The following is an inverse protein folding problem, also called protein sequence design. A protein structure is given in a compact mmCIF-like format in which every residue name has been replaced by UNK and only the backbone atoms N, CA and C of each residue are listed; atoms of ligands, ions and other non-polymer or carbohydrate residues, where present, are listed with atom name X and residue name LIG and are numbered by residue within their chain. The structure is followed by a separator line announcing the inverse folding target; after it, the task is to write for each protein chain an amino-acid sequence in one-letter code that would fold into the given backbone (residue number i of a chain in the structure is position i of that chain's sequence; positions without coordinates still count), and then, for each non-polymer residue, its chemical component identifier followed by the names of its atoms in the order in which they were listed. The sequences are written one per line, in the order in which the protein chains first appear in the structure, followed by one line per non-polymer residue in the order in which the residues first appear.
data_IF_371632102675
#
_entry.id   IF_371632102675
#
_cell.length_a   1.000
_cell.length_b   1.000
_cell.length_c   1.000
_cell.angle_alpha   90.00
_cell.angle_beta   90.00
_cell.angle_gamma   90.00
#
_symmetry.space_group_name_H-M   'P 1'
#
loop_
_entity.id
_entity.type
_entity.pdbx_description
1 polymer ?
#
# COMPACT_ATOMS: atom_id res chain seq x y z
N UNK A 1 -40.75 -49.62 -8.28
CA UNK A 1 -39.89 -49.47 -8.39
C UNK A 1 -39.20 -48.29 -9.35
N UNK A 2 -40.34 -46.91 -9.65
CA UNK A 2 -40.31 -46.43 -10.66
C UNK A 2 -39.50 -45.02 -9.67
N UNK A 3 -40.70 -44.70 -8.21
CA UNK A 3 -40.80 -43.68 -7.50
C UNK A 3 -39.29 -43.62 -6.48
N UNK A 4 -38.59 -44.63 -6.48
CA UNK A 4 -37.40 -44.35 -5.72
C UNK A 4 -35.98 -43.72 -6.55
N UNK A 5 -36.47 -43.90 -7.88
CA UNK A 5 -35.43 -43.25 -8.91
C UNK A 5 -35.23 -41.91 -8.63
N UNK A 6 -36.88 -41.29 -8.86
CA UNK A 6 -36.93 -39.86 -8.78
C UNK A 6 -36.44 -39.01 -7.28
N UNK A 7 -36.24 -39.52 -6.47
CA UNK A 7 -36.20 -38.64 -5.20
C UNK A 7 -34.80 -38.78 -5.19
N UNK A 8 -33.81 -39.88 -5.80
CA UNK A 8 -32.47 -40.03 -6.00
C UNK A 8 -32.20 -38.58 -7.15
N UNK A 9 -32.30 -38.66 -7.99
CA UNK A 9 -32.76 -37.79 -9.01
C UNK A 9 -32.96 -36.50 -8.78
N UNK A 10 -33.93 -36.24 -7.93
CA UNK A 10 -33.84 -34.48 -7.32
C UNK A 10 -33.02 -34.46 -6.15
N UNK A 11 -32.27 -35.04 -5.15
CA UNK A 11 -31.34 -35.18 -4.45
C UNK A 11 -29.89 -34.92 -4.98
N UNK A 12 -29.68 -35.12 -6.41
CA UNK A 12 -28.47 -34.92 -6.81
C UNK A 12 -28.34 -33.67 -7.68
N UNK A 13 -29.62 -33.12 -8.01
CA UNK A 13 -29.95 -31.81 -9.01
C UNK A 13 -29.79 -30.95 -7.50
N UNK A 14 -30.15 -31.19 -6.27
CA UNK A 14 -30.03 -30.16 -5.15
C UNK A 14 -28.57 -30.12 -4.78
N UNK A 15 -27.86 -30.83 -4.63
CA UNK A 15 -26.15 -31.12 -4.33
C UNK A 15 -25.60 -30.08 -5.69
N UNK A 16 -25.88 -30.58 -6.66
CA UNK A 16 -25.40 -29.58 -8.02
C UNK A 16 -25.46 -28.41 -7.89
N UNK A 17 -26.76 -27.72 -7.44
CA UNK A 17 -27.30 -26.30 -7.69
C UNK A 17 -26.51 -25.57 -6.32
N UNK A 18 -26.19 -26.21 -5.13
CA UNK A 18 -25.88 -25.96 -3.82
C UNK A 18 -24.38 -25.65 -4.13
N UNK A 19 -23.39 -25.99 -4.76
CA UNK A 19 -21.86 -26.07 -5.65
C UNK A 19 -21.95 -25.40 -6.48
N UNK A 20 -22.67 -24.45 -7.07
CA UNK A 20 -22.99 -24.00 -8.10
C UNK A 20 -22.93 -22.39 -7.52
N UNK A 21 -23.36 -22.12 -5.91
CA UNK A 21 -23.26 -20.65 -5.80
C UNK A 21 -22.00 -20.38 -5.11
N UNK A 22 -20.91 -20.17 -6.57
CA UNK A 22 -19.75 -19.22 -6.37
C UNK A 22 -20.17 -18.36 -5.30
N UNK A 23 -18.55 -18.43 -4.69
CA UNK A 23 -18.93 -17.16 -3.42
C UNK A 23 -18.52 -16.27 -4.80
N UNK A 24 -19.79 -15.40 -4.85
CA UNK A 24 -18.72 -13.41 -5.72
C UNK A 24 -18.17 -13.27 -4.99
N UNK A 25 -17.28 -13.00 -5.97
CA UNK A 25 -15.66 -12.10 -5.08
C UNK A 25 -16.64 -11.55 -4.41
N UNK A 26 -15.95 -11.01 -2.77
CA UNK A 26 -16.38 -9.94 -2.04
C UNK A 26 -15.16 -8.85 -2.81
N UNK A 27 -15.69 -7.77 -2.98
CA UNK A 27 -14.83 -6.77 -3.58
C UNK A 27 -14.43 -6.03 -2.32
N UNK A 28 -12.87 -6.75 -2.21
CA UNK A 28 -11.95 -6.07 -0.90
C UNK A 28 -12.63 -4.24 -0.43
N UNK A 29 -12.64 -4.51 0.43
CA UNK A 29 -12.46 -2.94 1.20
C UNK A 29 -11.65 -2.34 1.48
N UNK A 30 -10.65 -1.62 0.19
CA UNK A 30 -9.23 -0.92 0.93
C UNK A 30 -9.37 -0.17 1.80
N UNK A 31 -10.31 0.54 2.58
CA UNK A 31 -10.26 0.90 3.41
C UNK A 31 -10.01 0.99 5.17
N UNK A 32 -10.58 -0.83 5.03
CA UNK A 32 -9.83 -1.53 6.12
C UNK A 32 -8.57 -1.62 6.18
N UNK A 33 -7.92 -1.82 7.49
CA UNK A 33 -6.49 -1.88 8.18
C UNK A 33 -5.93 -0.70 7.43
N UNK A 34 -6.19 0.47 6.74
CA UNK A 34 -5.77 1.44 5.88
C UNK A 34 -5.30 2.59 7.21
N UNK A 35 -3.88 2.73 7.25
CA UNK A 35 -3.07 3.66 8.55
C UNK A 35 -3.17 4.67 8.37
N UNK A 36 -2.77 5.04 6.69
CA UNK A 36 -2.18 6.47 6.15
C UNK A 36 -2.27 6.03 4.51
N UNK A 37 -2.70 7.08 4.04
CA UNK A 37 -3.36 7.16 2.55
C UNK A 37 -2.61 9.08 2.11
N UNK A 38 -1.36 8.66 1.69
CA UNK A 38 -1.31 10.20 1.03
C UNK A 38 -0.89 10.13 -0.55
N UNK A 39 -2.15 11.26 -1.05
CA UNK A 39 -2.48 11.25 -2.27
C UNK A 39 -1.20 12.26 -3.14
N UNK A 40 -1.14 12.87 -2.19
CA UNK A 40 -0.33 14.48 -2.82
C UNK A 40 -1.07 15.63 -3.34
N UNK A 41 -2.13 15.63 -3.60
CA UNK A 41 -3.52 16.14 -4.68
C UNK A 41 -3.50 17.66 -3.77
N UNK A 42 -2.81 18.13 -2.48
CA UNK A 42 -3.06 18.94 -1.86
C UNK A 42 -1.94 20.59 -2.30
N UNK A 43 -2.02 20.10 -3.75
CA UNK A 43 -1.04 21.16 -3.97
C UNK A 43 0.28 21.78 -3.11
N UNK A 44 0.35 22.91 -3.52
CA UNK A 44 2.09 23.12 -2.92
C UNK A 44 2.42 23.60 -1.61
N UNK A 45 1.07 23.03 -1.03
CA UNK A 45 1.45 22.96 0.56
C UNK A 45 2.09 22.72 0.84
N UNK A 46 3.04 22.99 2.56
CA UNK A 46 4.08 22.31 3.35
C UNK A 46 3.51 21.46 4.24
N UNK A 47 2.31 21.08 4.69
CA UNK A 47 1.64 20.07 5.03
C UNK A 47 1.26 18.30 3.99
N UNK A 48 1.51 17.57 3.87
CA UNK A 48 0.48 16.59 3.00
C UNK A 48 -0.30 16.00 3.83
N UNK A 49 -1.80 16.09 3.46
CA UNK A 49 -2.61 15.15 4.03
C UNK A 49 -2.42 13.90 4.11
N UNK A 50 -3.14 13.07 4.93
CA UNK A 50 -3.71 11.72 5.21
C UNK A 50 -4.61 11.58 4.71
N UNK A 51 -5.52 11.26 3.65
CA UNK A 51 -6.70 11.03 3.50
C UNK A 51 -7.22 9.81 3.59
N UNK A 52 -6.43 8.55 4.56
CA UNK A 52 -6.67 7.63 5.40
C UNK A 52 -7.98 7.93 6.22
N UNK A 53 -8.24 9.17 6.84
CA UNK A 53 -8.66 9.48 8.50
C UNK A 53 -8.22 9.51 9.66
N UNK A 54 -7.25 9.01 9.51
CA UNK A 54 -6.30 8.68 10.80
C UNK A 54 -5.52 9.70 11.03
N UNK A 55 -5.23 11.03 10.45
CA UNK A 55 -4.80 12.02 10.59
C UNK A 55 -3.16 11.78 10.55
N UNK A 56 -2.32 10.76 10.26
CA UNK A 56 -1.15 10.84 10.24
C UNK A 56 -0.42 11.52 8.71
N UNK A 57 -0.99 12.97 8.53
CA UNK A 57 -0.28 14.33 8.17
C UNK A 57 0.68 14.04 8.65
N UNK A 58 1.62 14.44 7.13
CA UNK A 58 3.14 14.61 6.84
C UNK A 58 3.52 16.19 6.59
N UNK A 59 4.68 16.52 6.57
CA UNK A 59 5.42 17.69 6.68
C UNK A 59 6.48 17.48 5.61
N UNK A 60 6.53 18.53 4.57
CA UNK A 60 7.51 18.71 3.58
C UNK A 60 8.66 18.75 4.16
N UNK A 61 9.68 18.30 3.92
CA UNK A 61 11.79 18.80 4.49
C UNK A 61 11.55 20.31 3.20
N UNK A 62 12.28 20.82 3.91
CA UNK A 62 13.10 22.26 3.10
C UNK A 62 13.47 21.66 2.06
N UNK A 63 13.14 22.22 0.62
CA UNK A 63 12.86 21.86 -0.49
C UNK A 63 12.31 20.94 -1.60
N UNK A 64 11.53 19.99 -0.71
CA UNK A 64 10.62 19.26 -1.45
C UNK A 64 9.39 20.01 -2.15
N UNK A 65 8.94 19.28 -3.81
CA UNK A 65 8.03 19.90 -3.78
C UNK A 65 6.63 18.93 -3.96
N UNK A 66 5.73 19.67 -3.40
CA UNK A 66 4.36 19.23 -3.96
C UNK A 66 3.60 19.87 -4.91
N UNK A 67 2.84 19.35 -5.65
CA UNK A 67 1.80 20.01 -6.81
C UNK A 67 2.50 19.72 -8.10
N UNK A 68 3.38 18.77 -8.13
CA UNK A 68 4.06 18.29 -9.62
C UNK A 68 3.27 17.21 -9.90
N UNK A 69 3.25 17.19 -11.56
CA UNK A 69 2.46 15.91 -12.57
C UNK A 69 2.84 14.93 -11.55
N UNK A 70 1.90 14.28 -11.17
CA UNK A 70 1.92 12.39 -10.46
C UNK A 70 1.34 11.84 -11.51
N UNK A 71 1.40 10.56 -11.23
CA UNK A 71 0.87 9.33 -11.73
C UNK A 71 -0.57 9.34 -11.99
N UNK A 72 -1.11 9.79 -11.21
CA UNK A 72 -2.73 10.65 -10.58
C UNK A 72 -2.67 11.76 -10.44
N UNK A 73 -3.45 12.63 -10.40
CA UNK A 73 -3.34 14.56 -10.07
C UNK A 73 -1.91 14.81 -9.90
N UNK A 74 -1.90 15.10 -8.95
CA UNK A 74 -0.45 15.84 -8.34
C UNK A 74 0.66 15.04 -7.23
N UNK A 75 1.54 14.94 -7.49
CA UNK A 75 2.62 14.21 -6.51
C UNK A 75 3.51 14.87 -5.91
N UNK A 76 4.09 14.65 -4.99
CA UNK A 76 5.79 14.82 -4.33
C UNK A 76 6.91 14.32 -5.48
N UNK A 77 7.63 15.25 -5.74
CA UNK A 77 9.03 15.32 -6.09
C UNK A 77 10.40 15.63 -4.87
N UNK A 78 11.01 14.67 -4.90
CA UNK A 78 12.11 15.33 -3.92
C UNK A 78 13.17 14.59 -4.43
N UNK A 79 14.56 16.02 -4.33
CA UNK A 79 15.67 15.98 -4.29
C UNK A 79 16.83 15.97 -3.41
N UNK A 80 17.85 15.87 -3.41
CA UNK A 80 18.48 15.31 -2.33
C UNK A 80 18.58 15.97 -1.40
N UNK A 81 18.34 15.30 0.10
CA UNK A 81 17.85 15.87 1.31
C UNK A 81 16.51 16.12 1.56
N UNK A 82 15.44 16.39 0.25
CA UNK A 82 14.25 16.19 0.82
C UNK A 82 13.64 15.11 0.98
N UNK A 83 12.10 15.38 1.59
CA UNK A 83 11.52 14.19 2.37
C UNK A 83 10.35 14.43 2.46
N UNK A 84 9.16 13.79 2.95
CA UNK A 84 8.42 13.78 3.51
C UNK A 84 8.27 13.23 5.36
N UNK A 85 8.01 13.91 5.80
CA UNK A 85 8.44 13.37 7.64
C UNK A 85 6.45 12.91 7.94
N UNK A 86 6.38 11.90 8.21
CA UNK A 86 4.82 11.85 9.30
C UNK A 86 5.07 11.26 10.51
N UNK A 87 5.08 12.30 11.36
CA UNK A 87 4.92 12.45 13.00
C UNK A 87 4.60 11.10 13.78
N UNK A 88 5.33 10.08 14.39
CA UNK A 88 4.94 8.93 15.37
C UNK A 88 3.82 9.41 15.95
N UNK A 89 2.71 8.85 15.43
CA UNK A 89 1.36 8.36 15.78
C UNK A 89 0.83 7.08 16.75
N UNK A 90 -0.24 6.78 17.37
CA UNK A 90 -0.92 5.71 18.02
C UNK A 90 -1.46 4.55 16.79
N UNK A 91 -1.67 5.60 15.49
CA UNK A 91 -1.98 4.51 14.38
C UNK A 91 -1.14 4.19 13.79
N UNK A 92 0.15 4.66 13.30
CA UNK A 92 1.27 4.30 13.15
C UNK A 92 1.89 2.79 14.00
N UNK A 93 1.43 2.82 15.15
CA UNK A 93 1.66 1.87 16.61
C UNK A 93 1.03 0.63 16.38
N UNK A 94 -0.31 0.93 15.30
CA UNK A 94 -1.50 -0.65 14.91
C UNK A 94 -0.56 -1.76 14.19
N UNK A 95 1.11 -1.29 13.50
CA UNK A 95 1.54 -1.89 12.47
C UNK A 95 2.30 -2.83 13.42
N UNK A 96 1.28 -4.60 13.75
CA UNK A 96 2.37 -5.33 14.92
C UNK A 96 2.72 -6.55 13.61
N UNK A 97 1.14 -6.97 13.73
CA UNK A 97 1.05 -8.46 13.04
C UNK A 97 1.45 -8.61 11.70
N UNK A 98 0.89 -7.66 10.59
CA UNK A 98 1.21 -7.63 9.04
C UNK A 98 1.15 -6.12 8.76
N UNK A 99 1.47 -6.27 7.12
CA UNK A 99 1.88 -5.11 7.02
C UNK A 99 1.58 -4.90 5.39
N UNK A 100 1.38 -3.62 5.05
CA UNK A 100 1.13 -3.41 3.52
C UNK A 100 2.16 -2.07 3.59
N UNK A 101 2.82 -1.42 2.39
CA UNK A 101 3.34 -0.38 2.20
C UNK A 101 3.51 -0.68 0.68
N UNK A 102 2.95 1.04 0.01
CA UNK A 102 3.01 0.83 -1.65
C UNK A 102 3.14 2.10 -1.61
N UNK A 103 2.98 2.12 -3.24
CA UNK A 103 2.56 3.10 -3.85
C UNK A 103 3.09 3.23 -5.17
N UNK A 104 2.79 4.36 -5.79
CA UNK A 104 4.09 5.04 -7.18
C UNK A 104 5.02 5.80 -7.27
N UNK A 105 5.67 5.26 -7.67
CA UNK A 105 7.30 5.50 -7.79
C UNK A 105 7.69 5.88 -8.94
N UNK A 106 8.34 7.15 -9.14
CA UNK A 106 9.36 7.30 -10.40
C UNK A 106 10.86 7.46 -9.68
N UNK A 107 11.73 6.72 -10.11
CA UNK A 107 13.11 7.27 -10.11
C UNK A 107 13.38 7.96 -10.70
N UNK A 108 14.32 9.21 -10.28
CA UNK A 108 15.03 9.83 -11.12
C UNK A 108 16.44 10.27 -11.48
N UNK A 109 17.09 9.74 -10.04
CA UNK A 109 18.21 9.33 -10.58
C UNK A 109 18.19 7.73 -9.28
N UNK A 110 19.16 7.15 -9.61
CA UNK A 110 19.26 5.98 -8.75
C UNK A 110 20.08 6.20 -7.32
N UNK A 111 18.99 5.53 -6.42
CA UNK A 111 19.76 5.74 -5.23
C UNK A 111 20.05 4.54 -4.37
N UNK A 112 19.99 4.38 -2.83
CA UNK A 112 20.16 3.10 -1.92
C UNK A 112 18.70 3.78 -0.44
N UNK A 113 18.08 4.27 -0.75
CA UNK A 113 16.76 4.90 -0.19
C UNK A 113 15.47 4.96 -0.68
N UNK A 114 14.50 4.77 0.28
CA UNK A 114 13.13 4.94 0.14
C UNK A 114 12.41 5.14 1.69
N UNK A 115 11.04 4.13 1.80
CA UNK A 115 10.29 4.93 2.46
C UNK A 115 10.21 3.74 4.03
N UNK A 116 10.51 4.54 4.76
CA UNK A 116 10.84 3.58 6.44
C UNK A 116 10.65 4.18 7.69
N UNK A 117 9.80 3.56 8.40
CA UNK A 117 10.04 3.68 9.85
C UNK A 117 11.05 2.62 10.33
N UNK A 118 12.31 3.73 10.92
CA UNK A 118 13.62 2.96 11.28
C UNK A 118 13.39 2.14 12.34
N UNK A 119 13.84 0.62 12.07
CA UNK A 119 13.59 -0.36 12.84
C UNK A 119 12.93 -1.06 12.80
N UNK A 120 12.02 -1.24 11.91
CA UNK A 120 10.27 -1.25 12.24
C UNK A 120 10.27 -2.13 10.43
N UNK A 121 10.34 -0.76 9.41
CA UNK A 121 10.03 -1.64 8.16
C UNK A 121 10.50 -0.60 7.37
N UNK A 122 10.59 -1.19 6.17
CA UNK A 122 11.39 -0.17 4.92
C UNK A 122 10.76 -0.40 3.66
N UNK A 123 10.50 0.46 2.71
CA UNK A 123 10.26 0.04 1.18
C UNK A 123 11.18 0.62 0.47
N UNK A 124 12.51 -0.10 -0.54
CA UNK A 124 13.88 1.32 -0.73
C UNK A 124 14.11 0.90 -2.28
N UNK A 125 14.56 1.51 -2.93
CA UNK A 125 15.12 1.66 -4.05
C UNK A 125 16.30 1.42 -3.79
N UNK A 126 16.86 0.02 -4.82
CA UNK A 126 18.37 -0.03 -4.51
C UNK A 126 19.17 0.19 -5.88
N UNK A 127 18.35 1.05 -6.64
CA UNK A 127 19.21 1.19 -7.89
C UNK A 127 20.62 2.00 -8.01
N UNK A 128 21.07 2.32 -6.89
CA UNK A 128 22.37 2.84 -6.26
C UNK A 128 22.92 1.59 -5.67
N UNK A 129 22.42 0.65 -5.40
CA UNK A 129 22.92 -0.52 -4.34
C UNK A 129 24.37 -1.32 -4.95
N UNK A 130 25.00 -1.90 -4.31
CA UNK A 130 25.43 -3.37 -5.23
C UNK A 130 24.62 -4.93 -5.02
N UNK A 131 23.70 -4.87 -4.34
CA UNK A 131 23.16 -6.23 -4.09
C UNK A 131 21.77 -6.32 -5.48
N UNK A 132 21.42 -5.28 -5.78
CA UNK A 132 20.36 -5.11 -6.74
C UNK A 132 20.02 -3.77 -7.49
N UNK A 133 20.96 -3.50 -8.31
CA UNK A 133 21.50 -2.04 -8.79
C UNK A 133 20.30 -1.32 -10.11
N UNK A 134 19.59 -2.47 -9.58
CA UNK A 134 17.92 -1.73 -10.76
C UNK A 134 16.82 -1.66 -9.80
N UNK A 135 16.63 -2.22 -8.95
CA UNK A 135 15.58 -3.06 -8.08
C UNK A 135 14.84 -2.43 -6.61
N UNK A 136 13.92 -3.04 -6.12
CA UNK A 136 13.73 -2.20 -4.97
C UNK A 136 13.65 -3.47 -3.89
N UNK A 137 13.56 -3.24 -2.91
CA UNK A 137 13.82 -4.19 -2.17
C UNK A 137 12.42 -3.64 -0.45
N UNK A 138 11.67 -4.95 -0.07
CA UNK A 138 10.87 -4.72 1.36
C UNK A 138 11.79 -5.67 2.11
N UNK A 139 11.52 -5.14 3.28
CA UNK A 139 11.64 -5.18 4.57
C UNK A 139 10.80 -5.25 6.06
N UNK A 140 11.07 -5.64 6.77
CA UNK A 140 10.41 -6.19 8.15
C UNK A 140 11.33 -6.50 8.90
N UNK A 141 11.47 -5.73 10.07
CA UNK A 141 12.15 -6.34 11.29
C UNK A 141 11.19 -6.95 12.44
N UNK A 142 11.68 -8.18 12.62
CA UNK A 142 10.69 -8.36 13.43
C UNK A 142 11.18 -8.97 15.26
N UNK A 143 10.24 -9.23 15.68
CA UNK A 143 10.96 -10.06 17.63
C UNK A 143 11.56 -11.40 17.12
N UNK A 144 11.16 -11.76 16.48
CA UNK A 144 11.50 -13.34 15.83
C UNK A 144 12.50 -13.42 14.90
N UNK A 145 13.63 -12.77 15.18
CA UNK A 145 15.03 -12.77 13.77
C UNK A 145 15.77 -12.16 13.34
N UNK A 146 15.42 -10.68 13.80
CA UNK A 146 15.80 -9.34 13.29
C UNK A 146 15.15 -9.14 11.68
N UNK A 147 16.09 -8.61 10.91
CA UNK A 147 15.14 -7.94 9.78
C UNK A 147 15.21 -9.38 8.99
N UNK A 148 14.02 -9.18 7.91
CA UNK A 148 14.05 -10.10 6.77
C UNK A 148 14.03 -9.04 5.51
N UNK A 149 14.64 -9.34 4.61
CA UNK A 149 14.92 -8.46 3.35
C UNK A 149 14.33 -9.57 1.92
N UNK A 150 13.15 -9.13 1.56
CA UNK A 150 12.88 -9.67 0.22
C UNK A 150 13.45 -8.26 -0.96
N UNK A 151 14.11 -8.80 -1.22
CA UNK A 151 15.09 -8.19 -2.69
C UNK A 151 14.37 -8.56 -3.55
N UNK A 152 14.04 -7.52 -4.48
CA UNK A 152 13.14 -7.59 -5.95
C UNK A 152 14.17 -8.01 -7.10
N UNK A 153 13.55 -9.09 -7.96
CA UNK A 153 14.22 -9.42 -8.82
C UNK A 153 13.93 -8.53 -10.73
N UNK A 154 12.89 -7.98 -10.29
CA UNK A 154 12.43 -6.83 -11.67
C UNK A 154 13.56 -5.83 -11.46
N UNK A 155 14.21 -5.18 -12.66
CA UNK A 155 14.65 -4.39 -13.08
C UNK A 155 13.61 -2.89 -13.13
N UNK A 156 13.42 -2.00 -12.41
CA UNK A 156 12.78 -0.73 -12.56
C UNK A 156 13.16 0.35 -13.80
N UNK A 157 12.51 0.42 -14.70
CA UNK A 157 12.97 1.44 -15.88
C UNK A 157 12.88 2.98 -15.39
N UNK A 158 14.32 3.77 -14.91
CA UNK A 158 14.48 5.46 -14.50
C UNK A 158 13.18 5.99 -15.30
N UNK A 159 13.00 6.92 -14.54
CA UNK A 159 12.01 8.22 -14.92
C UNK A 159 10.33 7.43 -15.36
N UNK A 160 10.53 6.26 -15.27
CA UNK A 160 8.79 5.45 -15.86
C UNK A 160 8.41 5.48 -14.04
N UNK A 161 6.99 5.78 -14.16
CA UNK A 161 5.97 5.79 -13.05
C UNK A 161 5.49 3.99 -13.05
N UNK A 162 6.58 3.51 -11.50
CA UNK A 162 6.17 2.01 -11.67
C UNK A 162 5.43 1.57 -10.34
N UNK A 163 4.80 1.15 -10.03
CA UNK A 163 3.77 0.52 -8.88
C UNK A 163 4.41 -0.50 -8.15
N UNK A 164 4.96 0.44 -6.89
CA UNK A 164 5.34 -1.28 -6.07
C UNK A 164 5.02 -0.88 -4.54
N UNK A 165 4.62 -2.56 -4.18
CA UNK A 165 4.22 -2.49 -3.07
C UNK A 165 4.54 -3.71 -2.03
N UNK A 166 5.25 -3.56 -1.17
CA UNK A 166 5.67 -5.05 -0.33
C UNK A 166 4.33 -5.03 1.23
N UNK A 167 4.42 -6.40 1.15
CA UNK A 167 3.19 -7.02 2.41
C UNK A 167 3.87 -7.91 3.18
N UNK A 168 3.34 -8.34 4.05
CA UNK A 168 4.14 -8.75 5.11
C UNK A 168 2.95 -9.86 6.04
N UNK A 169 2.60 -10.94 5.51
CA UNK A 169 1.49 -11.72 6.67
C UNK A 169 1.64 -12.54 7.50
N UNK A 170 2.98 -12.02 8.64
CA UNK A 170 3.10 -12.70 9.86
C UNK A 170 4.05 -13.96 9.61
N UNK A 171 3.83 -14.57 8.35
CA UNK A 171 4.86 -15.93 7.88
C UNK A 171 5.88 -15.86 6.93
N UNK A 172 5.26 -14.21 5.57
CA UNK A 172 6.25 -14.25 4.35
C UNK A 172 6.17 -13.05 4.18
N UNK A 173 7.69 -12.47 3.78
CA UNK A 173 7.40 -10.87 2.86
C UNK A 173 7.14 -11.40 1.26
N UNK A 174 6.08 -10.51 0.87
CA UNK A 174 6.17 -10.28 -0.83
C UNK A 174 6.45 -9.27 -1.08
N UNK A 175 7.23 -9.20 -2.23
CA UNK A 175 7.13 -7.69 -2.95
C UNK A 175 6.69 -7.80 -4.34
N UNK A 176 6.02 -6.83 -4.62
CA UNK A 176 5.11 -6.93 -5.82
C UNK A 176 5.15 -5.53 -7.03
N UNK A 177 5.88 -5.67 -8.15
CA UNK A 177 6.06 -4.71 -9.01
C UNK A 177 5.07 -4.92 -10.11
N UNK A 178 4.48 -3.64 -10.48
CA UNK A 178 3.24 -3.44 -11.38
C UNK A 178 1.87 -3.96 -10.76
N UNK A 179 1.39 -4.74 -9.80
CA UNK A 179 0.61 -5.74 -9.61
C UNK A 179 0.82 -6.72 -9.42
N UNK A 180 2.32 -7.14 -9.75
CA UNK A 180 2.44 -8.71 -9.85
C UNK A 180 3.61 -9.17 -9.08
N UNK A 181 3.45 -10.41 -8.40
CA UNK A 181 4.50 -10.62 -7.63
C UNK A 181 5.67 -10.89 -8.12
N UNK A 182 6.82 -10.30 -7.22
CA UNK A 182 8.30 -10.14 -7.98
C UNK A 182 9.29 -11.37 -7.10
N UNK A 183 9.20 -11.30 -5.95
CA UNK A 183 9.93 -12.20 -4.73
C UNK A 183 8.87 -12.40 -3.57
N UNK A 184 9.27 -13.38 -3.39
CA UNK A 184 8.51 -13.88 -1.47
C UNK A 184 9.41 -14.27 -0.83
N UNK A 185 9.61 -14.12 0.24
CA UNK A 185 11.11 -14.76 1.38
C UNK A 185 10.14 -15.33 2.50
N UNK A 186 10.01 -16.57 3.53
CA UNK A 186 10.08 -16.76 4.40
C UNK A 186 10.19 -15.50 5.20
N UNK A 187 9.12 -15.16 6.35
CA UNK A 187 9.65 -14.32 7.81
C UNK A 187 8.58 -14.19 8.58
N UNK A 188 8.50 -14.83 9.89
CA UNK A 188 7.58 -14.55 11.05
C UNK A 188 7.93 -13.59 11.99
N UNK A 189 7.27 -13.46 12.84
CA UNK A 189 6.92 -12.87 14.52
C UNK A 189 6.19 -11.45 14.37
N UNK A 190 6.36 -10.85 15.17
CA UNK A 190 5.72 -9.80 15.29
C UNK A 190 6.61 -8.15 14.59
N UNK A 191 6.46 -7.88 13.90
CA UNK A 191 6.92 -6.08 13.74
C UNK A 191 7.02 -5.33 14.52
N UNK A 192 8.91 -5.04 15.01
CA UNK A 192 9.25 -4.38 15.87
C UNK A 192 8.54 -2.91 16.02
N UNK A 193 8.14 -2.75 17.64
CA UNK A 193 7.69 -1.49 18.28
C UNK A 193 8.93 -0.35 18.17
N UNK A 194 8.76 1.03 17.41
CA UNK A 194 9.42 1.81 17.38
C UNK A 194 8.95 2.96 17.16
N UNK A 195 9.17 4.22 18.53
CA UNK A 195 8.72 5.32 18.21
C UNK A 195 9.48 6.59 17.39
N UNK A 196 9.72 6.20 16.40
CA UNK A 196 9.79 6.56 15.10
C UNK A 196 8.82 7.58 14.19
N UNK A 197 9.26 8.93 13.38
CA UNK A 197 8.44 8.91 12.58
C UNK A 197 8.19 7.99 11.51
N UNK A 198 7.94 7.90 10.52
CA UNK A 198 7.53 7.64 9.36
C UNK A 198 8.19 8.62 8.18
N UNK A 199 9.34 7.83 7.42
CA UNK A 199 10.08 8.94 6.10
C UNK A 199 9.20 8.18 4.81
N UNK A 200 8.70 9.28 4.31
CA UNK A 200 8.53 8.78 2.64
C UNK A 200 10.42 9.83 1.76
N UNK A 201 10.90 9.10 1.18
CA UNK A 201 11.94 9.32 0.29
C UNK A 201 13.13 10.02 1.20
N UNK A 202 13.66 9.63 1.99
CA UNK A 202 14.69 9.93 3.09
C UNK A 202 15.03 8.78 4.32
N UNK A 203 16.14 8.53 4.02
CA UNK A 203 17.07 7.66 5.41
C UNK A 203 17.81 8.55 5.84
N UNK A 204 18.66 8.50 7.02
CA UNK A 204 19.87 9.40 7.28
C UNK A 204 20.12 10.48 6.95
N UNK A 205 21.27 10.52 5.97
CA UNK A 205 21.95 11.60 4.66
C UNK A 205 21.25 11.06 3.35
N UNK A 206 21.07 10.05 3.68
CA UNK A 206 20.70 9.23 1.64
C UNK A 206 18.82 9.99 1.72
N UNK A 207 18.73 10.55 0.21
CA UNK A 207 17.18 10.84 0.05
C UNK A 207 17.13 10.43 -1.75
N UNK A 208 16.02 10.22 -1.55
CA UNK A 208 15.08 9.14 -2.65
C UNK A 208 15.14 10.57 -3.68
N UNK A 209 15.59 10.32 -4.49
CA UNK A 209 15.21 11.04 -6.19
C UNK A 209 14.49 10.98 -6.90
N UNK A 210 13.28 11.06 -6.78
CA UNK A 210 12.19 10.98 -7.62
C UNK A 210 10.73 11.62 -7.34
N UNK A 211 9.82 10.81 -7.90
CA UNK A 211 8.51 10.98 -7.50
C UNK A 211 8.13 9.95 -7.23
N UNK A 212 6.65 10.50 -6.26
CA UNK A 212 5.92 9.89 -5.38
C UNK A 212 4.64 10.42 -5.15
N UNK A 213 3.76 9.40 -5.43
CA UNK A 213 2.14 9.44 -5.50
C UNK A 213 1.38 8.25 -4.94
N UNK A 214 0.11 8.24 -4.22
CA UNK A 214 -0.88 7.67 -3.85
C UNK A 214 -0.10 6.44 -2.88
N UNK A 215 0.64 7.28 -1.94
CA UNK A 215 1.04 5.86 -1.09
C UNK A 215 0.44 5.85 -0.04
N UNK A 216 0.61 4.25 0.53
CA UNK A 216 -0.34 3.78 1.26
C UNK A 216 0.39 2.88 2.65
N UNK A 217 -0.33 3.08 3.71
CA UNK A 217 0.10 1.82 4.55
C UNK A 217 -0.85 1.49 5.56
N UNK A 218 -0.97 -0.11 5.52
CA UNK A 218 -1.79 -0.87 5.86
C UNK A 218 -1.35 -1.53 7.22
N UNK A 219 -2.17 -1.95 8.19
CA UNK A 219 -1.71 -2.74 9.56
C UNK A 219 -2.48 -4.39 9.21
N UNK A 220 -2.53 -4.58 7.88
CA UNK A 220 -2.81 -6.14 7.39
C UNK A 220 -1.82 -6.29 6.14
N UNK A 221 -1.81 -7.50 5.78
CA UNK A 221 -1.43 -7.83 4.57
C UNK A 221 -2.51 -7.65 3.47
N UNK A 222 -2.14 -7.12 2.37
CA UNK A 222 -2.83 -6.88 1.04
C UNK A 222 -2.76 -8.35 0.35
N UNK A 223 -3.94 -9.15 -0.03
CA UNK A 223 -3.93 -10.02 -0.90
C UNK A 223 -3.48 -9.33 -2.63
N UNK A 224 -2.97 -10.42 -3.33
CA UNK A 224 -2.32 -10.49 -5.05
C UNK A 224 -3.64 -8.95 -5.18
N UNK A 225 -4.66 -9.25 -5.65
CA UNK A 225 -6.16 -8.88 -5.91
C UNK A 225 -6.26 -7.25 -5.21
N UNK A 226 -5.74 -6.91 -4.19
CA UNK A 226 -5.47 -5.96 -3.26
C UNK A 226 -4.56 -5.42 -4.11
N UNK A 227 -3.72 -5.80 -4.29
CA UNK A 227 -2.40 -4.67 -4.27
C UNK A 227 -2.77 -4.56 -6.20
N UNK A 228 -3.29 -5.67 -6.70
CA UNK A 228 -3.60 -4.69 -7.95
C UNK A 228 -4.75 -3.93 -8.11
N UNK A 229 -5.50 -3.59 -7.24
CA UNK A 229 -6.29 -2.56 -7.17
C UNK A 229 -6.30 -1.23 -6.13
N UNK A 230 -4.92 -1.51 -5.92
CA UNK A 230 -4.21 -0.01 -5.37
C UNK A 230 -3.23 0.39 -6.44
N UNK A 231 -3.14 0.16 -7.99
CA UNK A 231 -2.89 0.56 -8.97
C UNK A 231 -3.70 1.45 -9.37
N UNK A 232 -4.72 1.56 -9.28
CA UNK A 232 -5.88 2.47 -9.51
C UNK A 232 -6.05 3.60 -8.75
N UNK A 233 -6.37 4.93 -9.58
CA UNK A 233 -6.19 6.48 -8.44
C UNK A 233 -7.52 5.90 -6.81
N UNK A 234 -6.61 6.04 -5.64
CA UNK A 234 -7.87 6.18 -4.45
C UNK A 234 -8.70 7.25 -4.82
N UNK A 235 -8.38 8.64 -5.39
CA UNK A 235 -9.11 9.36 -5.71
C UNK A 235 -10.91 8.95 -6.05
N UNK A 236 -10.50 8.23 -7.17
CA UNK A 236 -11.76 7.82 -8.12
C UNK A 236 -12.16 6.31 -7.01
N UNK A 237 -12.04 6.38 -5.84
CA UNK A 237 -12.57 5.26 -5.11
C UNK A 237 -13.30 5.99 -4.30
N UNK A 238 -13.01 7.08 -3.23
CA UNK A 238 -13.26 8.13 -2.71
C UNK A 238 -14.85 8.74 -3.23
N UNK A 239 -14.58 9.15 -4.80
CA UNK A 239 -16.07 9.29 -5.17
C UNK A 239 -17.15 8.71 -5.22
N UNK A 240 -16.75 7.28 -5.14
CA UNK A 240 -17.89 6.51 -5.27
C UNK A 240 -18.85 6.07 -4.16
N UNK A 241 -17.69 6.67 -2.93
CA UNK A 241 -18.81 6.52 -1.81
C UNK A 241 -19.31 7.49 -1.25
N UNK A 242 -18.90 8.88 -1.74
CA UNK A 242 -19.57 9.88 -1.36
C UNK A 242 -21.10 9.75 -2.13
N UNK A 243 -21.02 9.63 -3.07
CA UNK A 243 -22.48 8.87 -4.03
C UNK A 243 -23.29 8.61 -3.26
N UNK A 244 -23.32 7.83 -1.92
CA UNK A 244 -24.20 6.68 -1.44
C UNK A 244 -24.46 7.53 -0.11
N UNK A 245 -23.18 7.88 0.31
CA UNK A 245 -23.59 8.81 1.83
C UNK A 245 -24.90 9.98 1.29
N UNK A 246 -24.74 10.76 -0.28
CA UNK A 246 -25.41 11.81 -0.53
C UNK A 246 -26.55 11.32 -1.02
N UNK A 247 -27.11 10.24 -1.58
CA UNK A 247 -28.21 9.44 -1.76
C UNK A 247 -28.76 9.17 -0.42
N UNK A 248 -28.27 9.17 0.75
CA UNK A 248 -28.49 8.60 2.20
C UNK A 248 -29.42 10.21 2.90
N UNK A 249 -28.66 11.27 2.52
CA UNK A 249 -28.78 12.43 3.05
C UNK A 249 -29.99 13.11 2.31
N UNK A 250 -30.16 12.82 0.96
CA UNK A 250 -31.18 13.67 -0.01
C UNK A 250 -32.47 12.95 0.43
N UNK A 251 -32.49 11.41 1.00
CA UNK A 251 -33.51 10.41 1.51
C UNK A 251 -34.34 11.41 2.81
N UNK A 252 -33.25 11.59 3.70
CA UNK A 252 -33.85 12.06 5.17
C UNK A 252 -34.31 13.80 4.30
N UNK A 253 -34.05 14.61 3.81
CA UNK A 253 -34.32 15.54 3.20
C UNK A 253 -36.05 15.71 2.56
N UNK A 254 -36.40 14.78 2.15
CA UNK A 254 -37.22 14.26 1.39
C UNK A 254 -38.65 13.85 2.14
N UNK A 255 -38.55 13.75 3.36
CA UNK A 255 -39.11 13.02 4.26
C UNK A 255 -39.50 14.26 5.15
N UNK A 256 -40.06 15.14 5.14
CA UNK A 256 -40.11 16.63 6.00
C UNK A 256 -41.31 17.62 4.90
#
# INVERSE_FOLDING_TARGET
MKACYYIWAIRLAIIAIVSALGTLPVKADLRDGLVGLWLFDDGADKEIEDSSGNKNHGALDSGAKAGQAGKFGDAVVTQPKEAVTVPATKSLDSVINQISLGGWFRIDKPSDTGHRRNGAYLLEDQSGGEKNPDGWVFAVWTDAGGIGLAWGEKKVTPEVWTHIAGTYDGKKIYLYINGELDVSIPKTGKIMQVKAPLHLGKFGGETYVGGMDEVFLYNRALSADEVKATMKSFSNSATAVDSRDKLATCWASLKK
#
